data_IF_543185774820
#
_entry.id   IF_543185774820
#
_cell.length_a   1.000
_cell.length_b   1.000
_cell.length_c   1.000
_cell.angle_alpha   90.00
_cell.angle_beta   90.00
_cell.angle_gamma   90.00
#
_symmetry.space_group_name_H-M   'P 1'
#
loop_
_entity.id
_entity.type
_entity.pdbx_description
1 polymer ?
#
# COMPACT_ATOMS: atom_id res chain seq x y z
N UNK A 1 -2.17 70.64 -44.99
CA UNK A 1 -2.54 70.45 -43.45
C UNK A 1 -2.45 68.18 -44.10
N UNK A 2 -1.45 67.36 -43.42
CA UNK A 2 -1.31 66.02 -43.26
C UNK A 2 -1.91 65.86 -41.74
N UNK A 3 -2.28 64.47 -41.13
CA UNK A 3 -3.59 63.81 -41.58
C UNK A 3 -3.90 63.14 -40.56
N UNK A 4 -5.35 62.49 -40.37
CA UNK A 4 -5.49 62.19 -39.21
C UNK A 4 -6.32 61.18 -39.44
N UNK A 5 -5.75 59.78 -39.06
CA UNK A 5 -6.06 58.39 -39.37
C UNK A 5 -5.96 58.11 -38.09
N UNK A 6 -7.27 57.33 -37.77
CA UNK A 6 -7.63 57.07 -35.73
C UNK A 6 -7.33 55.38 -36.51
N UNK A 7 -6.43 55.15 -35.07
CA UNK A 7 -5.97 53.90 -34.78
C UNK A 7 -7.11 52.67 -34.44
N UNK A 8 -7.66 52.06 -34.75
CA UNK A 8 -8.78 51.01 -34.02
C UNK A 8 -7.62 50.72 -33.32
N UNK A 9 -8.16 50.45 -31.90
CA UNK A 9 -7.43 49.60 -30.77
C UNK A 9 -8.03 48.64 -30.84
N UNK A 10 -7.78 47.25 -31.22
CA UNK A 10 -7.89 45.85 -30.87
C UNK A 10 -7.33 45.38 -29.76
N UNK A 11 -8.42 45.57 -28.48
CA UNK A 11 -7.66 44.89 -26.63
C UNK A 11 -8.07 43.19 -27.43
N UNK A 12 -6.93 43.18 -27.38
CA UNK A 12 -6.70 41.48 -27.45
C UNK A 12 -6.41 41.25 -25.64
N UNK A 13 -7.39 40.52 -25.43
CA UNK A 13 -7.31 39.90 -23.90
C UNK A 13 -7.20 38.61 -24.03
N UNK A 14 -5.85 38.14 -24.58
CA UNK A 14 -5.41 36.71 -24.17
C UNK A 14 -5.27 36.31 -23.24
N UNK A 15 -6.09 35.35 -22.48
CA UNK A 15 -5.73 35.64 -20.84
C UNK A 15 -5.50 34.13 -20.87
N UNK A 16 -3.84 34.23 -20.49
CA UNK A 16 -3.08 32.85 -20.03
C UNK A 16 -3.35 32.31 -19.09
N UNK A 17 -4.53 32.76 -17.85
CA UNK A 17 -4.92 32.21 -17.50
C UNK A 17 -6.25 31.05 -16.84
N UNK A 18 -6.66 31.00 -17.66
CA UNK A 18 -7.69 28.86 -18.47
C UNK A 18 -6.43 28.21 -17.92
N UNK A 19 -4.93 28.30 -19.32
CA UNK A 19 -4.34 27.26 -19.15
C UNK A 19 -3.45 26.89 -18.12
N UNK A 20 -3.23 27.82 -16.70
CA UNK A 20 -2.24 27.81 -16.09
C UNK A 20 -3.31 27.13 -14.55
N UNK A 21 -4.73 27.35 -14.66
CA UNK A 21 -5.15 26.71 -14.27
C UNK A 21 -5.18 25.52 -13.93
N UNK A 22 -5.70 25.03 -15.29
CA UNK A 22 -6.15 23.68 -16.23
C UNK A 22 -4.46 22.74 -15.82
N UNK A 23 -3.58 23.38 -15.45
CA UNK A 23 -2.58 22.35 -15.30
C UNK A 23 -2.10 22.62 -13.66
N UNK A 24 -2.47 23.45 -13.07
CA UNK A 24 -2.44 23.63 -11.51
C UNK A 24 -3.47 22.32 -11.15
N UNK A 25 -4.66 22.54 -11.96
CA UNK A 25 -5.75 21.44 -11.23
C UNK A 25 -4.99 20.17 -11.66
N UNK A 26 -4.19 19.39 -12.67
CA UNK A 26 -4.04 18.32 -12.73
C UNK A 26 -2.69 17.69 -12.06
N UNK A 27 -1.50 18.84 -11.86
CA UNK A 27 -0.89 18.90 -10.91
C UNK A 27 -1.85 18.51 -9.34
N UNK A 28 -2.89 19.20 -9.04
CA UNK A 28 -3.07 18.93 -7.61
C UNK A 28 -3.68 17.38 -7.40
N UNK A 29 -4.35 17.12 -8.55
CA UNK A 29 -5.02 15.20 -8.62
C UNK A 29 -3.37 14.64 -8.65
N UNK A 30 -2.73 14.79 -9.50
CA UNK A 30 -1.46 14.16 -9.29
C UNK A 30 -0.58 14.11 -8.23
N UNK A 31 -0.63 15.14 -7.34
CA UNK A 31 0.02 15.02 -6.15
C UNK A 31 -0.93 14.32 -5.10
N UNK A 32 -1.78 14.24 -5.38
CA UNK A 32 -3.62 14.18 -4.61
C UNK A 32 -3.18 12.30 -4.46
N UNK A 33 -2.86 11.76 -5.77
CA UNK A 33 -2.94 10.37 -6.24
C UNK A 33 -1.32 9.97 -5.60
N UNK A 34 -0.46 10.37 -5.70
CA UNK A 34 0.70 10.38 -5.35
C UNK A 34 0.94 10.40 -3.78
N UNK A 35 0.38 11.05 -2.72
CA UNK A 35 0.51 11.16 -1.54
C UNK A 35 -0.89 10.20 -0.72
N UNK A 36 -1.64 10.11 -1.53
CA UNK A 36 -2.15 8.53 -1.37
C UNK A 36 -1.56 7.48 -1.87
N UNK A 37 -1.08 7.06 -2.43
CA UNK A 37 -0.22 5.93 -2.92
C UNK A 37 1.24 6.09 -1.86
N UNK A 38 1.77 6.46 -0.96
CA UNK A 38 2.17 6.67 -0.04
C UNK A 38 1.44 6.34 1.17
N UNK A 39 0.76 7.35 1.39
CA UNK A 39 -0.23 6.64 2.49
C UNK A 39 -0.66 5.41 2.44
N UNK A 40 -0.87 4.99 1.52
CA UNK A 40 -1.55 3.33 1.54
C UNK A 40 -0.29 2.45 1.21
N UNK A 41 1.19 2.70 1.40
CA UNK A 41 2.57 1.67 1.32
C UNK A 41 2.51 1.36 2.71
N UNK A 42 1.65 1.64 3.91
CA UNK A 42 2.10 1.42 5.71
C UNK A 42 1.56 0.43 5.16
N UNK A 43 2.26 -0.93 4.76
CA UNK A 43 1.62 -2.53 4.63
C UNK A 43 3.22 -2.49 5.74
N UNK A 44 2.56 -2.46 6.81
CA UNK A 44 3.76 -2.80 7.89
C UNK A 44 4.38 -3.84 7.53
N UNK A 45 5.61 -4.30 7.90
CA UNK A 45 6.80 -4.54 7.75
C UNK A 45 6.60 -5.84 8.72
N UNK A 46 5.71 -7.08 8.23
CA UNK A 46 5.25 -7.92 8.94
C UNK A 46 6.43 -9.02 9.12
N UNK A 47 7.24 -8.48 10.26
CA UNK A 47 8.51 -9.52 10.63
C UNK A 47 7.97 -11.16 10.92
N UNK A 48 8.64 -11.97 10.05
CA UNK A 48 8.43 -13.58 9.85
C UNK A 48 9.71 -14.19 11.06
N UNK A 49 9.10 -14.97 11.63
CA UNK A 49 10.21 -16.24 12.09
C UNK A 49 10.08 -17.34 11.54
N UNK A 50 11.08 -18.23 11.19
CA UNK A 50 11.09 -19.35 9.84
C UNK A 50 11.03 -20.42 10.99
N UNK A 51 10.15 -21.28 10.99
CA UNK A 51 10.57 -22.36 11.93
C UNK A 51 10.16 -24.13 11.31
N UNK A 52 11.42 -24.61 11.17
CA UNK A 52 11.20 -26.23 10.81
C UNK A 52 10.57 -27.14 11.42
N UNK A 53 9.35 -27.68 11.08
CA UNK A 53 8.52 -28.68 11.83
C UNK A 53 9.03 -29.64 12.19
N UNK A 54 8.91 -29.91 12.88
CA UNK A 54 9.75 -31.45 13.87
C UNK A 54 8.62 -32.73 13.63
N UNK A 55 9.40 -33.97 13.90
CA UNK A 55 8.44 -35.22 14.22
C UNK A 55 7.51 -35.04 15.57
N UNK A 56 5.97 -34.78 15.72
CA UNK A 56 5.42 -34.97 16.47
C UNK A 56 4.95 -33.33 16.76
N UNK A 57 5.17 -32.36 16.20
CA UNK A 57 5.04 -31.09 15.73
C UNK A 57 4.04 -31.04 15.35
N UNK A 58 2.61 -30.17 15.78
CA UNK A 58 1.13 -29.50 15.36
C UNK A 58 1.22 -27.96 15.15
N UNK A 59 0.44 -27.49 14.28
CA UNK A 59 0.19 -26.31 14.25
C UNK A 59 0.18 -25.31 15.27
N UNK A 60 -0.98 -26.42 16.15
CA UNK A 60 -1.22 -25.65 17.56
C UNK A 60 -0.40 -26.25 18.50
N UNK A 61 0.81 -26.83 18.68
CA UNK A 61 2.09 -26.88 19.34
C UNK A 61 3.12 -25.64 18.94
N UNK A 62 3.53 -25.18 17.81
CA UNK A 62 4.05 -24.44 17.48
C UNK A 62 3.74 -23.18 17.66
N UNK A 63 1.89 -22.70 17.25
CA UNK A 63 1.65 -21.62 17.94
C UNK A 63 1.24 -21.16 19.61
N UNK A 64 1.17 -22.21 19.97
CA UNK A 64 1.40 -22.31 21.83
C UNK A 64 2.68 -21.91 22.09
N UNK A 65 3.65 -22.72 21.43
CA UNK A 65 5.10 -22.00 22.22
C UNK A 65 5.50 -20.99 21.60
N UNK A 66 4.96 -20.72 20.30
CA UNK A 66 5.87 -19.09 20.27
C UNK A 66 5.47 -17.92 20.85
N UNK A 67 3.46 -17.92 20.70
CA UNK A 67 2.35 -16.98 21.33
C UNK A 67 1.91 -17.38 22.69
N UNK A 68 2.45 -17.85 23.58
CA UNK A 68 2.09 -17.92 24.99
C UNK A 68 1.10 -16.93 25.53
N UNK A 69 1.63 -15.57 24.99
CA UNK A 69 0.15 -14.72 25.50
C UNK A 69 -1.01 -13.85 24.73
N UNK A 70 -0.71 -14.99 23.46
CA UNK A 70 -1.91 -14.80 22.38
C UNK A 70 -3.04 -15.88 22.38
N UNK A 71 -4.03 -15.64 21.71
CA UNK A 71 -5.39 -16.54 21.29
C UNK A 71 -4.76 -17.51 20.45
N UNK A 72 -4.14 -18.57 21.12
CA UNK A 72 -3.59 -19.79 20.37
C UNK A 72 -4.67 -20.04 18.74
N UNK A 73 -5.79 -20.03 18.98
CA UNK A 73 -6.55 -19.95 17.82
C UNK A 73 -6.41 -19.16 16.24
N UNK A 74 -6.12 -17.81 16.78
CA UNK A 74 -6.11 -16.58 16.10
C UNK A 74 -4.73 -16.73 15.41
N UNK A 75 -3.64 -17.37 16.07
CA UNK A 75 -2.07 -17.16 15.84
C UNK A 75 -1.91 -18.87 14.76
N UNK A 76 -3.03 -19.89 14.76
CA UNK A 76 -2.92 -20.87 14.02
C UNK A 76 -3.46 -20.27 12.59
N UNK A 77 -4.77 -19.37 12.53
CA UNK A 77 -5.18 -19.09 11.62
C UNK A 77 -4.53 -17.82 10.60
N UNK A 78 -3.77 -17.29 11.39
CA UNK A 78 -2.27 -16.61 11.24
C UNK A 78 -1.46 -16.66 10.08
N UNK A 79 -1.18 -18.39 11.14
CA UNK A 79 0.48 -18.94 10.16
C UNK A 79 -0.50 -19.69 9.18
N UNK A 80 -1.18 -20.02 8.97
CA UNK A 80 -2.16 -20.86 7.90
C UNK A 80 -2.15 -19.84 6.76
N UNK A 81 -3.02 -18.65 6.83
CA UNK A 81 -2.92 -17.62 6.02
C UNK A 81 -1.40 -17.07 5.66
N UNK A 82 -0.30 -16.84 6.48
CA UNK A 82 1.15 -16.48 6.08
C UNK A 82 1.67 -17.84 5.72
N UNK A 83 1.55 -18.79 5.76
CA UNK A 83 1.96 -20.11 4.45
C UNK A 83 1.10 -20.55 3.43
N UNK A 84 -0.05 -20.14 3.36
CA UNK A 84 -1.07 -20.52 2.22
C UNK A 84 -1.33 -21.39 2.43
N UNK A 85 -1.27 -22.35 3.87
CA UNK A 85 -1.97 -23.48 4.08
C UNK A 85 -4.44 -23.38 4.32
N UNK A 86 -4.53 -24.62 3.50
CA UNK A 86 -6.01 -24.63 3.39
C UNK A 86 -6.46 -24.98 4.81
N UNK A 87 -5.84 -25.36 5.76
CA UNK A 87 -6.37 -25.98 6.74
C UNK A 87 -4.42 -26.62 7.99
N UNK A 88 -4.73 -27.00 9.13
CA UNK A 88 -3.58 -27.04 10.11
C UNK A 88 -2.59 -28.12 9.46
N UNK A 89 -2.94 -28.91 8.64
CA UNK A 89 -2.22 -30.10 7.95
C UNK A 89 -0.99 -29.84 8.03
N UNK A 90 0.34 -30.27 8.67
CA UNK A 90 1.46 -29.81 8.12
C UNK A 90 2.33 -30.90 7.94
N UNK A 91 3.69 -30.87 7.42
CA UNK A 91 4.39 -32.27 6.88
C UNK A 91 5.83 -31.91 7.73
N UNK A 92 6.38 -32.89 8.38
CA UNK A 92 7.72 -33.17 8.73
C UNK A 92 8.91 -32.45 8.21
N UNK A 93 9.63 -31.62 8.21
CA UNK A 93 10.63 -30.98 7.66
C UNK A 93 10.24 -29.75 6.98
N UNK A 94 8.65 -29.51 6.53
CA UNK A 94 8.31 -28.06 6.12
C UNK A 94 8.81 -26.92 6.79
N UNK A 95 9.35 -25.77 6.60
CA UNK A 95 9.27 -24.36 5.87
C UNK A 95 8.21 -23.55 6.72
N UNK A 96 7.71 -23.11 8.12
CA UNK A 96 7.03 -22.80 8.15
C UNK A 96 6.96 -21.14 8.56
N UNK A 97 6.36 -20.17 7.89
CA UNK A 97 6.39 -18.51 8.40
C UNK A 97 5.52 -18.28 9.65
N UNK A 98 6.02 -17.91 10.48
CA UNK A 98 5.43 -17.56 11.65
C UNK A 98 5.65 -16.15 11.70
N UNK A 99 3.94 -15.45 11.86
CA UNK A 99 4.31 -13.48 12.12
C UNK A 99 4.58 -13.30 13.18
N UNK A 100 4.96 -11.77 13.46
CA UNK A 100 5.58 -11.30 15.13
C UNK A 100 4.43 -11.15 15.44
#
# INVERSE_FOLDING_TARGET
ARPGIKPWRANRAGGNGSWRRLLAAVAAVAALSIAFSLGARGGGDTHYTTVVVEPGDTLWSIASAHYPADDVRVRVDDIEQANGLSGPAIQVGQSLRLPA
#
